data_IF_637024902597
#
_entry.id   IF_637024902597
#
_cell.length_a   1.000
_cell.length_b   1.000
_cell.length_c   1.000
_cell.angle_alpha   90.00
_cell.angle_beta   90.00
_cell.angle_gamma   90.00
#
_symmetry.space_group_name_H-M   'P 1'
#
loop_
_entity.id
_entity.type
_entity.pdbx_description
1 polymer ?
#
# COMPACT_ATOMS: atom_id res chain seq x y z
N UNK A 1 -11.23 18.98 6.16
CA UNK A 1 -12.39 17.86 7.18
C UNK A 1 -11.70 17.94 8.62
N UNK A 2 -10.08 17.66 8.99
CA UNK A 2 -9.09 17.59 9.54
C UNK A 2 -8.79 19.32 10.26
N UNK A 3 -8.56 20.38 9.21
CA UNK A 3 -8.08 21.41 9.06
C UNK A 3 -9.36 22.54 9.99
N UNK A 4 -10.06 21.87 10.04
CA UNK A 4 -11.42 22.62 10.55
C UNK A 4 -11.79 22.30 11.68
N UNK A 5 -11.81 20.98 12.16
CA UNK A 5 -11.94 20.12 13.67
C UNK A 5 -10.70 19.34 14.38
N UNK A 6 -9.19 19.74 14.79
CA UNK A 6 -8.00 19.34 14.54
C UNK A 6 -8.15 18.60 15.81
N UNK A 7 -9.30 18.38 16.89
CA UNK A 7 -9.56 17.66 18.29
C UNK A 7 -10.37 16.46 17.44
N UNK A 8 -11.03 16.22 16.49
CA UNK A 8 -12.17 15.26 16.04
C UNK A 8 -11.15 14.37 14.63
N UNK A 9 -9.84 13.94 14.61
CA UNK A 9 -9.34 13.16 14.34
C UNK A 9 -9.30 11.85 14.30
N UNK A 10 -10.01 11.13 15.42
CA UNK A 10 -10.75 10.08 15.73
C UNK A 10 -12.04 10.27 14.94
N UNK A 11 -12.64 10.39 14.82
CA UNK A 11 -13.80 10.34 13.35
C UNK A 11 -13.44 10.17 12.01
N UNK A 12 -12.36 10.33 11.83
CA UNK A 12 -12.18 10.08 10.53
C UNK A 12 -10.74 8.95 10.30
N UNK A 13 -10.47 8.63 11.66
CA UNK A 13 -9.40 7.67 11.47
C UNK A 13 -9.10 6.29 10.76
N UNK A 14 -11.01 6.04 11.11
CA UNK A 14 -11.09 4.69 10.42
C UNK A 14 -11.35 4.88 8.94
N UNK A 15 -11.98 6.18 8.50
CA UNK A 15 -11.70 6.09 6.71
C UNK A 15 -9.71 6.13 6.26
N UNK A 16 -9.17 7.20 6.95
CA UNK A 16 -7.52 7.05 7.03
C UNK A 16 -7.02 6.17 7.08
N UNK A 17 -7.22 5.04 7.98
CA UNK A 17 -6.83 3.65 7.53
C UNK A 17 -7.36 2.91 6.63
N UNK A 18 -8.61 2.98 6.51
CA UNK A 18 -8.80 2.07 5.07
C UNK A 18 -8.32 2.83 3.84
N UNK A 19 -8.21 4.15 3.87
CA UNK A 19 -7.65 4.58 2.46
C UNK A 19 -6.38 4.03 2.43
N UNK A 20 -5.50 3.95 3.29
CA UNK A 20 -4.56 3.94 3.41
C UNK A 20 -3.89 2.52 3.28
N UNK A 21 -4.75 1.63 3.54
CA UNK A 21 -4.47 0.00 3.31
C UNK A 21 -4.77 -0.55 2.01
N UNK A 22 -5.96 0.50 1.28
CA UNK A 22 -6.68 -0.10 -0.34
C UNK A 22 -5.89 0.76 -1.37
N UNK A 23 -4.69 1.78 -1.24
CA UNK A 23 -4.38 2.39 -1.96
C UNK A 23 -3.02 1.96 -2.06
N UNK A 24 -2.79 2.05 -3.66
CA UNK A 24 -1.37 1.54 -3.84
C UNK A 24 -0.29 3.05 -3.38
N UNK A 25 0.79 2.19 -3.00
CA UNK A 25 1.80 2.96 -2.30
C UNK A 25 2.94 3.39 -2.75
N UNK A 26 3.40 4.62 -3.29
CA UNK A 26 4.82 4.58 -4.58
C UNK A 26 5.69 3.87 -3.87
N UNK A 27 5.72 3.76 -3.05
CA UNK A 27 7.43 3.19 -2.34
C UNK A 27 6.86 1.39 -1.96
N UNK A 28 5.91 0.80 -2.25
CA UNK A 28 5.64 -0.64 -2.59
C UNK A 28 5.21 -0.88 -4.26
N UNK A 29 4.80 0.16 -5.30
CA UNK A 29 4.12 -0.18 -6.23
C UNK A 29 2.11 -1.06 -5.79
N UNK A 30 2.16 -1.43 -4.70
CA UNK A 30 1.02 -2.00 -4.28
C UNK A 30 0.08 -1.44 -3.13
N UNK A 31 -0.93 -1.93 -3.06
CA UNK A 31 -1.72 -1.92 -1.70
C UNK A 31 -1.02 -2.37 -0.67
N UNK A 32 -1.17 -1.87 0.72
CA UNK A 32 -0.75 -2.71 2.04
C UNK A 32 -1.21 -3.49 2.51
N UNK A 33 -2.87 -3.90 1.93
CA UNK A 33 -3.86 -4.91 1.97
C UNK A 33 -3.49 -6.21 1.83
N UNK A 34 -2.82 -6.17 -0.35
CA UNK A 34 -2.58 -6.90 -0.81
C UNK A 34 -0.69 -7.46 -0.21
N UNK A 35 -0.27 -6.85 0.30
CA UNK A 35 0.60 -7.32 1.36
C UNK A 35 0.41 -8.28 2.39
N UNK A 36 -0.54 -8.15 2.89
CA UNK A 36 -0.56 -8.82 4.04
C UNK A 36 -1.92 -9.69 4.28
N UNK A 37 -2.93 -9.88 3.81
CA UNK A 37 -4.15 -10.52 2.82
C UNK A 37 -3.78 -11.62 1.36
N UNK A 38 -2.47 -10.97 0.66
CA UNK A 38 -2.15 -11.79 -0.11
C UNK A 38 -3.15 -11.54 -1.67
N UNK A 39 -4.32 -10.68 -1.49
CA UNK A 39 -4.79 -9.93 -2.63
C UNK A 39 -5.16 -8.34 -2.39
N UNK A 40 -6.01 -8.16 -3.64
CA UNK A 40 -6.40 -6.92 -2.77
C UNK A 40 -7.63 -6.75 -2.95
N UNK A 41 -8.20 -6.02 -1.58
CA UNK A 41 -9.17 -5.51 -0.77
C UNK A 41 -10.65 -5.45 -2.10
N UNK A 42 -11.67 -5.93 -1.66
CA UNK A 42 -13.36 -5.58 -2.54
C UNK A 42 -13.76 -4.84 -1.71
N UNK A 43 -13.73 -3.57 -2.32
CA UNK A 43 -14.16 -2.23 -1.90
C UNK A 43 -15.53 -1.88 -1.95
N UNK A 44 -16.11 -1.74 -0.82
CA UNK A 44 -17.94 -1.39 -0.92
C UNK A 44 -18.11 -0.84 -1.90
N UNK A 45 -17.75 -0.11 -2.69
CA UNK A 45 -17.94 1.00 -3.99
C UNK A 45 -17.81 -0.27 -5.16
N UNK A 46 -17.27 -1.17 -5.26
CA UNK A 46 -17.23 -1.76 -6.56
C UNK A 46 -18.30 -3.33 -6.62
N UNK A 47 -18.82 -3.25 -5.09
CA UNK A 47 -19.98 -3.82 -4.93
C UNK A 47 -21.32 -3.45 -4.97
N UNK A 48 -21.40 -1.86 -4.93
CA UNK A 48 -22.46 -0.88 -5.14
C UNK A 48 -22.44 -1.28 -6.72
N UNK A 49 -21.75 -1.13 -7.31
CA UNK A 49 -21.25 -0.64 -8.87
C UNK A 49 -21.26 -1.89 -10.07
N UNK A 50 -21.32 -3.06 -9.29
CA UNK A 50 -20.88 -4.12 -9.54
C UNK A 50 -20.17 -4.36 -10.55
N UNK A 51 -18.66 -3.93 -9.84
CA UNK A 51 -16.97 -3.30 -10.66
C UNK A 51 -16.90 -5.27 -11.82
N UNK A 52 -16.21 -4.48 -12.69
CA UNK A 52 -15.81 -5.78 -13.60
C UNK A 52 -15.04 -6.99 -13.14
N UNK A 53 -14.74 -6.72 -11.76
CA UNK A 53 -13.96 -7.43 -10.83
C UNK A 53 -14.72 -8.60 -10.38
N UNK A 54 -15.98 -8.07 -9.54
CA UNK A 54 -16.97 -8.94 -9.76
C UNK A 54 -17.52 -9.77 -10.12
N UNK A 55 -18.21 -8.58 -11.25
CA UNK A 55 -18.95 -9.66 -12.46
C UNK A 55 -17.99 -10.74 -12.85
N UNK A 56 -16.75 -10.78 -13.66
CA UNK A 56 -15.99 -11.56 -13.64
C UNK A 56 -15.89 -12.68 -12.60
N UNK A 57 -16.32 -12.68 -11.57
CA UNK A 57 -15.63 -13.50 -10.28
C UNK A 57 -17.06 -14.63 -10.28
N UNK A 58 -18.04 -13.69 -10.32
CA UNK A 58 -19.56 -14.14 -10.22
C UNK A 58 -19.44 -15.87 -12.15
N UNK A 59 -18.57 -15.20 -12.80
CA UNK A 59 -19.06 -15.83 -14.04
C UNK A 59 -17.95 -16.84 -14.16
N UNK A 60 -16.84 -17.40 -13.04
CA UNK A 60 -16.25 -18.32 -13.49
C UNK A 60 -16.51 -19.71 -12.27
N UNK A 61 -16.57 -20.69 -12.84
CA UNK A 61 -16.50 -21.45 -12.23
C UNK A 61 -15.65 -22.21 -10.88
N UNK A 62 -16.27 -22.25 -9.82
CA UNK A 62 -15.05 -22.40 -8.15
C UNK A 62 -13.85 -23.41 -8.77
N UNK A 63 -13.51 -24.15 -9.58
CA UNK A 63 -12.75 -24.98 -10.15
C UNK A 63 -11.19 -23.99 -11.09
N UNK A 64 -12.16 -22.95 -11.90
CA UNK A 64 -11.49 -22.05 -12.47
C UNK A 64 -10.75 -20.61 -11.76
N UNK A 65 -12.21 -20.52 -10.75
CA UNK A 65 -11.89 -19.42 -9.82
C UNK A 65 -10.68 -19.69 -9.00
N UNK A 66 -10.54 -21.18 -8.42
CA UNK A 66 -9.52 -21.46 -7.50
C UNK A 66 -8.32 -21.27 -8.44
N UNK A 67 -8.33 -21.66 -9.39
CA UNK A 67 -6.98 -21.78 -10.49
C UNK A 67 -6.89 -20.44 -10.51
N UNK A 68 -7.05 -19.03 -10.49
CA UNK A 68 -6.56 -18.07 -11.03
C UNK A 68 -6.20 -17.41 -9.64
N UNK A 69 -7.04 -17.83 -8.67
CA UNK A 69 -6.06 -17.31 -7.25
C UNK A 69 -4.77 -17.90 -6.75
N UNK A 70 -4.74 -19.31 -7.39
CA UNK A 70 -3.78 -19.93 -6.93
C UNK A 70 -2.38 -19.12 -7.88
N UNK A 71 -2.62 -18.79 -9.08
CA UNK A 71 -1.81 -18.36 -9.84
C UNK A 71 -1.54 -16.78 -9.62
N UNK A 72 -2.24 -15.88 -9.08
CA UNK A 72 -2.44 -14.75 -8.36
C UNK A 72 -1.37 -15.06 -7.10
N UNK A 73 -1.36 -15.85 -6.52
CA UNK A 73 -0.73 -15.92 -5.16
C UNK A 73 1.12 -16.68 -5.66
N UNK A 74 1.20 -17.48 -6.81
CA UNK A 74 2.28 -17.66 -7.33
C UNK A 74 3.33 -16.49 -7.17
N UNK A 75 2.23 -15.56 -8.21
CA UNK A 75 3.19 -14.46 -8.74
C UNK A 75 3.28 -13.12 -7.34
N UNK A 76 2.73 -13.37 -6.17
CA UNK A 76 2.62 -12.35 -5.26
C UNK A 76 4.38 -12.36 -4.51
N UNK A 77 5.03 -13.69 -4.47
CA UNK A 77 6.64 -13.95 -4.10
C UNK A 77 7.27 -12.95 -4.88
N UNK A 78 7.40 -12.45 -5.75
CA UNK A 78 7.64 -12.12 -7.22
C UNK A 78 7.50 -10.57 -6.59
N UNK A 79 6.63 -10.23 -6.49
CA UNK A 79 6.28 -8.87 -6.31
C UNK A 79 6.30 -8.35 -4.54
N UNK A 80 6.20 -9.42 -3.56
CA UNK A 80 6.92 -9.18 -2.26
C UNK A 80 8.17 -8.81 -2.06
N UNK A 81 9.06 -9.68 -2.88
CA UNK A 81 10.87 -9.73 -3.19
C UNK A 81 10.87 -8.24 -3.57
N UNK A 82 10.32 -7.96 -4.90
CA UNK A 82 10.49 -6.60 -5.49
C UNK A 82 10.02 -5.46 -4.85
N UNK A 83 8.95 -5.67 -4.17
CA UNK A 83 8.61 -4.62 -2.95
C UNK A 83 9.56 -4.28 -1.79
N UNK A 84 10.02 -5.65 -1.11
CA UNK A 84 11.44 -5.49 -0.24
C UNK A 84 12.60 -4.49 -0.75
N UNK A 85 13.15 -5.25 -1.40
CA UNK A 85 13.90 -4.26 -2.00
C UNK A 85 13.57 -2.96 -2.44
N UNK A 86 12.51 -2.55 -3.04
CA UNK A 86 12.11 -0.79 -3.41
C UNK A 86 12.60 0.08 -2.02
N UNK A 87 11.79 -0.96 -0.56
CA UNK A 87 11.69 -0.25 0.72
C UNK A 87 12.79 -0.37 1.14
N UNK A 88 13.92 -0.89 0.95
CA UNK A 88 15.40 -1.40 1.34
C UNK A 88 16.21 0.39 0.32
N UNK A 89 16.33 0.43 -0.61
CA UNK A 89 16.21 1.41 -1.14
C UNK A 89 15.74 2.67 -0.82
N UNK A 90 14.35 2.81 -0.13
CA UNK A 90 13.77 3.84 0.12
C UNK A 90 14.35 4.27 1.69
N UNK A 91 14.63 3.26 1.99
CA UNK A 91 15.12 3.50 3.80
C UNK A 91 16.71 3.60 3.38
N UNK A 92 17.36 3.56 2.59
CA UNK A 92 18.79 3.99 2.40
C UNK A 92 18.96 5.28 2.11
N UNK A 93 18.36 5.62 0.95
CA UNK A 93 18.30 7.23 0.47
C UNK A 93 17.96 7.97 1.62
N UNK A 94 16.88 7.77 2.78
CA UNK A 94 16.87 8.76 3.63
C UNK A 94 17.62 8.52 4.63
N UNK A 95 18.06 7.50 5.02
CA UNK A 95 19.57 7.39 5.83
C UNK A 95 20.48 8.52 5.06
N UNK A 96 21.18 8.31 3.91
CA UNK A 96 21.94 9.05 3.24
C UNK A 96 22.00 10.60 3.37
N UNK A 97 20.45 10.99 3.30
CA UNK A 97 20.07 12.47 3.03
C UNK A 97 20.25 12.64 5.00
N UNK A 98 19.48 12.26 5.65
CA UNK A 98 19.56 12.69 7.04
C UNK A 98 21.49 12.59 7.22
N UNK A 99 22.30 11.74 7.13
CA UNK A 99 23.51 11.71 7.02
C UNK A 99 23.78 12.97 6.72
N UNK A 100 23.75 13.95 5.27
CA UNK A 100 24.41 14.59 5.14
C UNK A 100 23.71 16.11 5.49
N UNK A 101 22.30 15.75 6.08
CA UNK A 101 21.64 17.10 6.61
C UNK A 101 22.67 17.07 7.88
N UNK A 102 22.94 16.09 9.01
CA UNK A 102 23.71 16.37 10.09
C UNK A 102 24.62 17.37 9.76
N UNK A 103 25.76 16.17 8.72
CA UNK A 103 27.33 16.82 8.48
C UNK A 103 27.18 18.75 8.53
N UNK A 104 26.22 18.85 7.22
CA UNK A 104 25.76 20.36 6.96
C UNK A 104 25.85 21.36 8.02
N UNK A 105 24.85 20.32 9.17
CA UNK A 105 25.02 21.55 10.51
C UNK A 105 25.98 21.59 11.54
N UNK A 106 27.04 20.18 11.07
CA UNK A 106 27.86 20.34 12.27
C UNK A 106 28.77 21.06 11.88
N UNK A 107 29.41 21.37 10.46
CA UNK A 107 30.16 22.45 9.78
C UNK A 107 29.55 23.68 9.55
N UNK A 108 28.67 24.39 9.79
CA UNK A 108 27.77 25.39 10.01
C UNK A 108 27.80 26.02 11.70
N UNK A 109 28.74 25.17 12.65
CA UNK A 109 29.06 25.70 13.81
C UNK A 109 30.05 25.60 14.16
N UNK A 110 31.35 25.42 13.21
CA UNK A 110 32.13 25.76 13.16
C UNK A 110 33.06 26.77 12.41
N UNK A 111 31.97 27.47 12.05
CA UNK A 111 32.45 28.90 11.46
C UNK A 111 31.69 29.77 12.07
#
# INVERSE_FOLDING_TARGET
MVEHKPRMWHEALFEALWAYRTSKRTATGVTPFMLTYEHDAVLPMEVTIKSLRLAFQNDLEPAEYSQAMYMELEDLDKVRLATLDHLLVQKQRAARAYVNRVRKKASLKET
#
